data_IF_796812762256
#
_entry.id   IF_796812762256
#
_cell.length_a   1.000
_cell.length_b   1.000
_cell.length_c   1.000
_cell.angle_alpha   90.00
_cell.angle_beta   90.00
_cell.angle_gamma   90.00
#
_symmetry.space_group_name_H-M   'P 1'
#
loop_
_entity.id
_entity.type
_entity.pdbx_description
1 polymer ?
#
# COMPACT_ATOMS: atom_id res chain seq x y z
N UNK A 1 -10.01 -2.99 -26.06
CA UNK A 1 -10.24 -2.13 -25.26
C UNK A 1 -10.68 -3.12 -23.96
N UNK A 2 -9.99 -3.18 -23.42
CA UNK A 2 -10.40 -4.44 -21.81
C UNK A 2 -10.69 -2.95 -20.62
N UNK A 3 -11.89 -2.86 -20.82
CA UNK A 3 -12.49 -1.94 -19.56
C UNK A 3 -11.79 -2.92 -18.15
N UNK A 4 -10.82 -2.45 -17.62
CA UNK A 4 -10.74 -2.41 -16.44
C UNK A 4 -11.50 -1.75 -15.04
N UNK A 5 -12.53 -2.59 -14.58
CA UNK A 5 -13.44 -2.00 -14.00
C UNK A 5 -12.68 -1.07 -12.23
N UNK A 6 -12.06 -0.56 -12.19
CA UNK A 6 -11.56 0.25 -11.63
C UNK A 6 -12.26 -0.01 -10.21
N UNK A 7 -12.01 -0.15 -8.80
CA UNK A 7 -12.75 0.08 -7.46
C UNK A 7 -12.45 1.30 -7.23
N UNK A 8 -13.05 2.29 -6.96
CA UNK A 8 -12.99 3.50 -6.44
C UNK A 8 -12.90 3.77 -4.87
N UNK A 9 -11.67 3.49 -4.51
CA UNK A 9 -11.69 3.65 -2.83
C UNK A 9 -11.64 4.92 -2.26
N UNK A 10 -12.89 5.42 -1.76
CA UNK A 10 -12.97 6.60 -1.62
C UNK A 10 -13.01 7.05 0.13
N UNK A 11 -12.20 6.29 0.53
CA UNK A 11 -11.24 6.38 1.96
C UNK A 11 -10.10 6.29 2.00
N UNK A 12 -9.38 7.24 2.49
CA UNK A 12 -7.61 7.09 3.50
C UNK A 12 -7.52 7.05 4.57
N UNK A 13 -7.04 6.13 4.49
CA UNK A 13 -6.50 6.88 6.08
C UNK A 13 -4.78 7.07 6.15
N UNK A 14 -4.68 8.60 7.14
CA UNK A 14 -2.91 8.85 7.22
C UNK A 14 -2.38 7.98 8.30
N UNK A 15 -1.47 7.85 8.04
CA UNK A 15 -0.54 6.99 9.45
C UNK A 15 0.25 7.87 9.34
N UNK A 16 0.46 8.88 10.76
CA UNK A 16 1.10 9.42 10.90
C UNK A 16 2.02 9.34 12.31
N UNK A 17 2.23 7.82 12.76
CA UNK A 17 3.02 7.00 13.88
C UNK A 17 3.39 6.07 12.69
N UNK A 18 4.12 5.28 14.16
CA UNK A 18 4.08 3.94 13.46
C UNK A 18 3.26 3.03 13.81
N UNK A 19 2.18 2.99 13.16
CA UNK A 19 1.11 1.80 12.93
C UNK A 19 1.45 0.46 12.54
N UNK A 20 1.18 -0.14 13.59
CA UNK A 20 1.41 -1.87 13.48
C UNK A 20 0.47 -2.02 11.95
N UNK A 21 1.34 -3.14 11.28
CA UNK A 21 0.85 -3.46 10.05
C UNK A 21 0.60 -5.20 10.22
N UNK A 22 -0.09 -5.89 10.26
CA UNK A 22 -0.38 -7.31 10.13
C UNK A 22 -0.98 -7.69 9.00
N UNK A 23 -0.73 -9.19 8.32
CA UNK A 23 -0.36 -9.33 7.15
C UNK A 23 -1.04 -11.08 7.60
N UNK A 24 -2.26 -11.52 6.72
CA UNK A 24 -2.61 -12.92 6.47
C UNK A 24 -2.81 -12.90 5.31
N UNK A 25 -1.99 -14.34 4.70
CA UNK A 25 -2.59 -14.94 3.74
C UNK A 25 -3.58 -15.76 3.56
N UNK A 26 -4.72 -15.98 2.59
CA UNK A 26 -5.49 -17.14 2.90
C UNK A 26 -5.49 -17.40 0.64
N UNK A 27 -5.04 -18.84 0.51
CA UNK A 27 -5.28 -18.77 -1.03
C UNK A 27 -3.70 -17.77 -1.55
N UNK A 28 -4.90 -17.06 -2.57
CA UNK A 28 -4.13 -16.07 -3.75
C UNK A 28 -4.11 -14.94 -3.29
N UNK A 29 -4.87 -14.82 -2.01
CA UNK A 29 -5.59 -13.00 -1.17
C UNK A 29 -4.29 -12.92 -0.41
N UNK A 30 -4.06 -11.54 0.04
CA UNK A 30 -3.42 -10.97 1.02
C UNK A 30 -4.07 -9.89 2.11
N UNK A 31 -4.57 -10.46 3.55
CA UNK A 31 -5.30 -9.21 4.22
C UNK A 31 -4.79 -8.26 5.18
N UNK A 32 -4.59 -7.49 4.68
CA UNK A 32 -3.41 -6.02 5.38
C UNK A 32 -4.53 -5.85 6.43
N UNK A 33 -4.13 -5.64 7.77
CA UNK A 33 -4.47 -4.47 8.76
C UNK A 33 -3.68 -3.82 9.36
N UNK A 34 -4.33 -2.14 8.67
CA UNK A 34 -3.21 -1.14 9.23
C UNK A 34 -3.70 -0.21 10.57
N UNK A 35 -3.01 -0.45 11.79
CA UNK A 35 -3.35 -0.01 12.77
C UNK A 35 -4.74 0.03 12.97
N UNK A 36 -5.71 -0.84 12.74
CA UNK A 36 -7.18 -1.09 12.84
C UNK A 36 -8.09 -0.52 12.07
N UNK A 37 -7.24 0.11 11.60
CA UNK A 37 -8.57 0.98 10.76
C UNK A 37 -8.58 1.17 9.55
N UNK A 38 -7.91 0.22 8.71
CA UNK A 38 -7.55 0.29 7.53
C UNK A 38 -7.34 -1.00 7.26
N UNK A 39 -8.30 -2.05 6.37
CA UNK A 39 -8.63 -3.32 5.97
C UNK A 39 -8.35 -3.59 4.74
N UNK A 40 -7.34 -4.19 3.78
CA UNK A 40 -7.25 -4.17 2.35
C UNK A 40 -7.47 -6.04 2.55
N UNK A 41 -8.03 -6.05 1.48
CA UNK A 41 -7.70 -7.61 0.61
C UNK A 41 -7.06 -7.49 -0.63
N UNK A 42 -5.96 -8.12 -0.97
CA UNK A 42 -5.45 -7.74 -2.41
C UNK A 42 -5.30 -9.20 -3.05
N UNK A 43 -5.53 -9.24 -4.32
CA UNK A 43 -5.22 -10.71 -4.67
C UNK A 43 -3.60 -10.84 -4.94
N UNK A 44 -2.34 -11.64 -5.31
CA UNK A 44 -1.23 -12.17 -5.54
C UNK A 44 -1.03 -11.24 -6.63
N UNK A 45 -1.49 -11.05 -7.51
CA UNK A 45 -1.29 -10.00 -9.24
C UNK A 45 -0.87 -8.60 -8.08
N UNK A 46 -1.96 -8.55 -7.92
CA UNK A 46 -1.89 -6.80 -7.47
C UNK A 46 -1.51 -6.54 -6.34
N UNK A 47 -1.29 -7.64 -5.64
CA UNK A 47 0.06 -7.12 -4.33
C UNK A 47 1.49 -6.81 -4.95
N UNK A 48 1.59 -8.06 -5.74
CA UNK A 48 3.07 -7.22 -6.61
C UNK A 48 2.70 -6.35 -7.05
N UNK A 49 2.35 -5.86 -7.80
CA UNK A 49 1.86 -4.53 -8.51
C UNK A 49 2.04 -3.25 -7.39
N UNK A 50 1.45 -3.22 -6.85
CA UNK A 50 1.03 -2.40 -5.45
C UNK A 50 2.70 -2.24 -4.27
N UNK A 51 3.17 -3.27 -4.35
CA UNK A 51 4.62 -3.21 -3.83
C UNK A 51 5.78 -2.64 -4.33
N UNK A 52 5.61 -2.73 -5.93
CA UNK A 52 6.25 -1.91 -6.87
C UNK A 52 5.96 -0.55 -6.78
N UNK A 53 4.81 -0.28 -6.88
CA UNK A 53 4.44 1.14 -6.60
C UNK A 53 4.77 1.68 -4.97
N UNK A 54 4.59 1.33 -3.83
CA UNK A 54 5.31 1.46 -2.32
C UNK A 54 6.67 1.52 -2.51
N UNK A 55 7.50 0.84 -3.11
CA UNK A 55 8.77 1.00 -3.15
C UNK A 55 9.60 2.06 -3.75
N UNK A 56 8.77 2.39 -4.83
CA UNK A 56 9.19 3.77 -5.50
C UNK A 56 8.55 4.89 -4.89
N UNK A 57 7.56 5.32 -4.40
CA UNK A 57 7.57 5.97 -3.45
C UNK A 57 7.82 6.53 -1.78
N UNK A 58 8.52 4.90 -1.47
CA UNK A 58 10.08 5.16 -0.40
C UNK A 58 10.81 5.41 -0.59
N UNK A 59 11.74 4.97 -2.01
CA UNK A 59 12.38 5.37 -2.45
C UNK A 59 12.49 6.92 -2.92
N UNK A 60 11.35 7.74 -3.74
CA UNK A 60 10.94 9.17 -3.77
C UNK A 60 11.23 10.41 -2.64
N UNK A 61 10.29 9.24 -1.74
CA UNK A 61 10.74 10.09 -0.21
C UNK A 61 12.29 10.32 0.24
N UNK A 62 12.81 9.52 0.28
CA UNK A 62 13.65 9.12 1.00
C UNK A 62 15.20 10.04 0.14
N UNK A 63 15.09 10.23 -1.19
CA UNK A 63 15.70 10.81 -1.66
C UNK A 63 15.48 12.26 -1.93
N UNK A 64 14.27 12.68 -1.51
CA UNK A 64 13.79 14.39 -1.05
C UNK A 64 14.24 14.24 0.23
N UNK A 65 14.27 13.42 1.10
CA UNK A 65 14.67 14.06 2.68
C UNK A 65 16.42 13.99 2.69
N UNK A 66 17.00 13.84 1.41
CA UNK A 66 18.57 14.05 1.44
C UNK A 66 18.73 15.15 0.44
N UNK A 67 17.87 15.62 -0.05
CA UNK A 67 17.69 17.16 -0.66
C UNK A 67 17.44 18.17 0.14
N UNK A 68 16.77 17.93 0.80
CA UNK A 68 16.38 18.86 2.02
C UNK A 68 17.49 19.01 3.28
N UNK A 69 18.18 18.43 3.54
CA UNK A 69 19.05 18.28 4.39
C UNK A 69 20.60 18.42 4.36
N UNK A 70 20.68 18.85 2.97
CA UNK A 70 21.76 19.37 1.84
C UNK A 70 22.16 20.51 1.84
#
# INVERSE_FOLDING_TARGET
MSMHPGFGISSFARIESEAPISCHVVGDEAHLTIGGALDLVITKAALVDLTGHLVRARDELTADEQLTTA
#
